data_IF_479514285853
#
_entry.id   IF_479514285853
#
_cell.length_a   1.000
_cell.length_b   1.000
_cell.length_c   1.000
_cell.angle_alpha   90.00
_cell.angle_beta   90.00
_cell.angle_gamma   90.00
#
_symmetry.space_group_name_H-M   'P 1'
#
loop_
_entity.id
_entity.type
_entity.pdbx_description
1 polymer ?
#
# COMPACT_ATOMS: atom_id res chain seq x y z
N UNK A 1 39.06 62.76 33.98
CA UNK A 1 40.18 63.29 33.27
C UNK A 1 40.87 62.07 32.79
N UNK A 2 41.28 61.56 32.15
CA UNK A 2 41.97 60.46 31.58
C UNK A 2 40.86 59.61 31.01
N UNK A 3 40.94 59.46 30.12
CA UNK A 3 40.49 58.30 28.89
C UNK A 3 41.29 57.37 28.75
N UNK A 4 40.33 56.10 28.72
CA UNK A 4 41.23 55.01 28.17
C UNK A 4 40.53 53.96 27.45
N UNK A 5 40.28 53.82 26.27
CA UNK A 5 39.30 53.15 25.32
C UNK A 5 40.01 51.92 25.42
N UNK A 6 39.72 50.47 25.99
CA UNK A 6 40.07 49.36 25.08
C UNK A 6 39.08 48.63 24.28
N UNK A 7 38.95 48.76 23.15
CA UNK A 7 38.04 48.22 21.83
C UNK A 7 38.07 46.92 22.16
N UNK A 8 36.36 46.62 21.20
CA UNK A 8 36.15 45.42 21.38
C UNK A 8 36.68 44.87 19.95
N UNK A 9 37.20 43.85 20.35
CA UNK A 9 37.67 42.80 18.98
C UNK A 9 36.69 41.62 18.96
N UNK A 10 35.12 41.52 18.53
CA UNK A 10 34.57 40.58 18.00
C UNK A 10 34.78 39.70 16.46
N UNK A 11 35.51 39.31 16.75
CA UNK A 11 36.02 39.11 15.70
C UNK A 11 34.53 37.67 14.79
N UNK A 12 34.02 38.53 13.93
CA UNK A 12 33.27 37.71 12.80
C UNK A 12 33.52 36.45 12.01
N UNK A 13 33.08 35.45 12.51
CA UNK A 13 33.85 34.20 11.91
C UNK A 13 33.02 34.11 10.70
N UNK A 14 33.28 34.26 9.32
CA UNK A 14 32.29 33.81 8.07
C UNK A 14 32.73 33.24 7.62
N UNK A 15 31.43 32.23 7.25
CA UNK A 15 31.35 31.55 6.29
C UNK A 15 31.55 29.82 6.10
N UNK A 16 30.94 28.84 6.56
CA UNK A 16 30.45 27.91 6.68
C UNK A 16 29.67 27.90 5.61
N UNK A 17 29.64 27.61 3.92
CA UNK A 17 28.98 27.71 2.85
C UNK A 17 28.66 26.08 2.90
N UNK A 18 27.27 25.80 3.75
CA UNK A 18 27.04 24.76 3.81
C UNK A 18 26.12 24.92 2.11
N UNK A 19 26.89 24.42 0.97
CA UNK A 19 26.53 23.71 -0.11
C UNK A 19 25.63 22.29 0.09
N UNK A 20 24.66 22.62 0.36
CA UNK A 20 23.22 21.50 0.61
C UNK A 20 22.64 21.36 -1.19
N UNK A 21 23.82 21.06 -2.52
CA UNK A 21 23.13 20.40 -2.83
C UNK A 21 21.68 19.34 -3.55
N UNK A 22 20.54 20.16 -3.73
CA UNK A 22 19.37 19.13 -3.98
C UNK A 22 19.88 18.39 -5.34
N UNK A 23 20.50 17.56 -5.18
CA UNK A 23 20.65 16.51 -6.18
C UNK A 23 19.51 14.99 -6.34
N UNK A 24 18.28 15.94 -5.92
CA UNK A 24 17.02 15.07 -6.28
C UNK A 24 16.40 14.80 -7.63
N UNK A 25 15.88 14.06 -8.43
CA UNK A 25 15.62 13.82 -9.82
C UNK A 25 17.11 13.23 -10.26
N UNK A 26 17.98 12.24 -10.15
CA UNK A 26 18.25 11.44 -11.18
C UNK A 26 17.13 10.06 -11.35
N UNK A 27 16.73 10.36 -12.39
CA UNK A 27 15.60 8.70 -12.74
C UNK A 27 16.43 7.56 -12.54
N UNK A 28 15.99 6.40 -11.98
CA UNK A 28 16.70 5.24 -12.24
C UNK A 28 16.56 5.15 -13.68
N UNK A 29 18.05 4.93 -14.32
CA UNK A 29 18.15 3.94 -15.22
C UNK A 29 17.26 3.02 -15.50
N UNK A 30 16.85 2.48 -16.30
CA UNK A 30 15.95 1.26 -16.86
C UNK A 30 16.45 0.60 -16.52
N UNK A 31 16.63 -0.68 -15.65
CA UNK A 31 16.71 -2.42 -15.33
C UNK A 31 15.86 -2.76 -16.29
N UNK A 32 16.07 -3.32 -17.65
CA UNK A 32 15.13 -4.37 -17.83
C UNK A 32 15.69 -5.75 -16.61
N UNK A 33 14.60 -5.92 -15.98
CA UNK A 33 13.80 -7.22 -15.33
C UNK A 33 14.12 -6.92 -13.78
N UNK A 34 13.02 -7.79 -13.10
CA UNK A 34 12.30 -9.45 -13.41
C UNK A 34 11.61 -9.03 -13.03
N UNK A 35 10.57 -10.46 -13.84
CA UNK A 35 9.23 -10.47 -13.82
C UNK A 35 8.40 -10.60 -12.28
N UNK A 36 7.61 -9.61 -12.26
CA UNK A 36 6.23 -9.84 -11.01
C UNK A 36 6.15 -11.05 -9.99
N UNK A 37 7.47 -10.58 -9.39
CA UNK A 37 6.59 -11.69 -8.25
C UNK A 37 5.42 -11.66 -7.80
N UNK A 38 4.40 -12.15 -8.52
CA UNK A 38 2.82 -12.18 -7.80
C UNK A 38 3.70 -13.30 -7.14
N UNK A 39 3.08 -13.65 -5.73
CA UNK A 39 3.42 -14.59 -4.68
C UNK A 39 2.05 -15.69 -5.36
N UNK A 40 2.57 -16.63 -6.07
CA UNK A 40 1.49 -17.32 -6.76
C UNK A 40 0.54 -17.84 -5.78
N UNK A 41 -0.73 -17.98 -5.99
CA UNK A 41 -1.26 -18.05 -4.75
C UNK A 41 -0.94 -19.80 -4.88
N UNK A 42 -0.93 -20.57 -3.72
CA UNK A 42 -0.12 -21.81 -3.13
C UNK A 42 -1.35 -22.82 -4.42
N UNK A 43 -0.50 -23.65 -5.10
CA UNK A 43 -1.07 -24.08 -6.25
C UNK A 43 -1.70 -25.44 -5.57
N UNK A 44 -1.75 -25.67 -4.42
CA UNK A 44 -2.58 -26.44 -3.60
C UNK A 44 -4.25 -25.70 -3.51
N UNK A 45 -3.57 -24.55 -3.06
CA UNK A 45 -5.16 -24.22 -2.85
C UNK A 45 -6.16 -23.36 -4.10
N UNK A 46 -5.74 -23.38 -4.68
CA UNK A 46 -5.80 -23.19 -6.40
C UNK A 46 -6.23 -23.91 -6.76
N UNK A 47 -5.53 -25.78 -7.24
CA UNK A 47 -6.51 -26.71 -7.18
C UNK A 47 -7.38 -27.28 -6.71
N UNK A 48 -7.33 -26.74 -5.04
CA UNK A 48 -8.34 -27.23 -3.98
C UNK A 48 -9.52 -26.27 -4.81
N UNK A 49 -9.60 -25.22 -5.01
CA UNK A 49 -10.86 -24.31 -5.24
C UNK A 49 -11.78 -24.82 -6.66
N UNK A 50 -10.62 -25.42 -7.45
CA UNK A 50 -11.01 -25.89 -8.98
C UNK A 50 -11.41 -27.06 -8.89
N UNK A 51 -11.09 -27.98 -7.60
CA UNK A 51 -11.55 -29.70 -7.31
C UNK A 51 -13.26 -29.48 -7.09
N UNK A 52 -13.24 -28.20 -6.11
CA UNK A 52 -14.80 -28.01 -5.95
C UNK A 52 -15.37 -27.31 -6.81
N UNK A 53 -14.91 -26.72 -7.89
CA UNK A 53 -15.75 -25.70 -8.31
C UNK A 53 -16.64 -26.71 -9.42
N UNK A 54 -15.19 -27.80 -10.19
CA UNK A 54 -15.70 -28.71 -10.88
C UNK A 54 -16.99 -29.74 -10.43
N UNK A 55 -16.75 -30.05 -8.33
CA UNK A 55 -17.96 -31.19 -8.69
C UNK A 55 -18.81 -30.38 -8.20
N UNK A 56 -18.94 -29.24 -7.93
CA UNK A 56 -20.13 -28.48 -7.81
C UNK A 56 -20.80 -28.39 -9.63
N UNK A 57 -20.54 -27.96 -10.33
CA UNK A 57 -20.27 -27.39 -11.77
C UNK A 57 -21.05 -28.56 -12.45
N UNK A 58 -20.35 -29.68 -12.35
CA UNK A 58 -20.99 -31.66 -13.14
C UNK A 58 -21.78 -32.09 -12.82
N UNK A 59 -22.96 -32.49 -13.23
CA UNK A 59 -23.55 -33.76 -12.77
C UNK A 59 -23.06 -35.10 -12.79
N UNK A 60 -23.87 -35.49 -12.04
CA UNK A 60 -23.63 -36.85 -11.58
C UNK A 60 -24.73 -38.17 -11.48
N UNK A 61 -24.29 -39.22 -11.71
CA UNK A 61 -25.74 -40.14 -11.53
C UNK A 61 -26.45 -40.00 -10.10
N UNK A 62 -25.42 -39.37 -8.80
CA UNK A 62 -26.29 -38.85 -8.09
C UNK A 62 -26.97 -37.54 -7.35
N UNK A 63 -26.52 -36.33 -8.34
CA UNK A 63 -26.71 -35.25 -8.30
C UNK A 63 -26.90 -33.87 -9.34
N UNK A 64 -27.78 -33.26 -9.69
CA UNK A 64 -27.30 -32.21 -10.65
C UNK A 64 -26.39 -31.61 -10.40
N UNK A 65 -26.16 -30.78 -11.89
CA UNK A 65 -25.02 -29.43 -11.76
C UNK A 65 -25.85 -28.37 -11.26
N UNK A 66 -25.13 -27.96 -10.37
CA UNK A 66 -25.73 -26.57 -9.36
C UNK A 66 -25.11 -25.08 -11.13
N UNK A 67 -26.48 -24.31 -10.85
CA UNK A 67 -25.96 -22.98 -12.03
C UNK A 67 -24.72 -22.57 -11.74
N UNK A 68 -24.23 -21.88 -12.72
CA UNK A 68 -22.39 -21.43 -12.08
C UNK A 68 -22.94 -20.05 -11.12
N UNK A 69 -23.48 -19.03 -10.83
CA UNK A 69 -23.92 -18.48 -10.13
C UNK A 69 -24.24 -18.60 -8.31
N UNK A 70 -24.89 -19.65 -8.22
CA UNK A 70 -24.89 -20.56 -6.86
C UNK A 70 -23.52 -21.10 -6.48
N UNK A 71 -22.41 -21.54 -7.87
CA UNK A 71 -21.20 -22.68 -7.55
C UNK A 71 -20.49 -21.23 -7.18
N UNK A 72 -20.19 -19.94 -7.45
CA UNK A 72 -19.24 -19.21 -7.14
C UNK A 72 -20.20 -18.24 -5.85
N UNK A 73 -21.55 -17.81 -5.85
CA UNK A 73 -21.95 -17.86 -4.15
C UNK A 73 -21.50 -18.76 -3.22
N UNK A 74 -21.35 -19.80 -3.28
CA UNK A 74 -20.58 -21.16 -2.61
C UNK A 74 -19.22 -21.22 -2.37
N UNK A 75 -17.96 -20.38 -3.23
CA UNK A 75 -17.28 -20.19 -3.53
C UNK A 75 -16.59 -19.18 -2.81
N UNK A 76 -17.46 -17.94 -2.77
CA UNK A 76 -17.52 -16.64 -1.91
C UNK A 76 -17.68 -16.82 -0.70
N UNK A 77 -18.77 -17.82 0.06
CA UNK A 77 -19.02 -18.34 1.37
C UNK A 77 -17.99 -19.01 1.79
N UNK A 78 -17.55 -19.99 0.87
CA UNK A 78 -16.50 -20.55 1.27
C UNK A 78 -14.84 -19.82 1.34
N UNK A 79 -14.80 -18.37 1.19
CA UNK A 79 -14.04 -17.61 1.51
C UNK A 79 -12.60 -18.04 0.26
N UNK A 80 -12.90 -18.52 -0.92
CA UNK A 80 -12.07 -18.80 -1.86
C UNK A 80 -11.69 -17.49 -2.33
N UNK A 81 -10.76 -16.94 -2.01
CA UNK A 81 -9.50 -15.75 -2.71
C UNK A 81 -8.20 -16.10 -3.26
N UNK A 82 -7.68 -15.41 -3.80
CA UNK A 82 -6.84 -14.70 -4.62
C UNK A 82 -5.28 -13.61 -3.87
N UNK A 83 -4.65 -13.67 -3.65
CA UNK A 83 -4.08 -12.54 -2.63
C UNK A 83 -2.44 -12.14 -3.72
N UNK A 84 -2.66 -11.07 -3.85
CA UNK A 84 -1.76 -10.29 -4.56
C UNK A 84 -1.06 -9.61 -3.42
N UNK A 85 0.13 -9.55 -3.69
CA UNK A 85 1.28 -8.47 -2.66
C UNK A 85 2.03 -7.61 -3.21
N UNK A 86 2.33 -6.46 -3.26
CA UNK A 86 3.36 -5.56 -3.60
C UNK A 86 3.84 -5.17 -2.61
N UNK A 87 4.98 -5.48 -2.25
CA UNK A 87 6.46 -5.24 -1.68
C UNK A 87 7.08 -3.83 -1.09
N UNK A 88 7.23 -3.23 -0.78
CA UNK A 88 8.38 -1.89 -0.67
C UNK A 88 9.45 -2.35 -1.40
N UNK A 89 10.07 -1.27 -2.02
CA UNK A 89 11.23 -1.55 -1.94
C UNK A 89 12.62 -1.91 -0.82
N UNK A 90 13.37 -2.51 -1.13
CA UNK A 90 14.27 -3.02 0.19
C UNK A 90 14.65 -1.59 1.02
N UNK A 91 14.92 -1.54 2.13
CA UNK A 91 15.82 -0.33 2.90
C UNK A 91 14.71 0.79 3.65
N UNK A 92 15.05 1.21 4.56
CA UNK A 92 14.47 2.15 5.42
C UNK A 92 14.13 3.68 4.63
N UNK A 93 13.24 3.92 4.72
CA UNK A 93 12.18 4.57 4.60
C UNK A 93 11.99 6.06 5.76
N UNK A 94 12.07 7.31 5.50
CA UNK A 94 11.62 8.47 6.58
C UNK A 94 11.10 9.62 6.09
N UNK A 95 9.71 9.69 6.24
CA UNK A 95 9.37 11.34 6.12
C UNK A 95 9.35 12.01 8.00
N UNK A 96 10.15 13.13 7.73
CA UNK A 96 10.62 13.99 9.28
C UNK A 96 9.63 15.53 9.20
N UNK A 97 8.85 16.09 10.09
CA UNK A 97 8.58 17.15 10.02
C UNK A 97 8.67 18.08 10.69
N UNK A 98 9.21 19.42 9.69
CA UNK A 98 9.94 20.64 10.59
C UNK A 98 8.61 21.89 10.97
N UNK A 99 8.07 21.59 10.50
CA UNK A 99 7.09 22.80 10.72
C UNK A 99 5.64 22.06 11.43
N UNK A 100 4.72 22.78 11.34
CA UNK A 100 3.34 22.58 11.82
C UNK A 100 2.56 22.03 10.24
N UNK A 101 3.40 22.44 8.89
CA UNK A 101 2.74 21.57 7.47
C UNK A 101 2.96 20.12 8.01
N UNK A 102 1.78 19.49 7.03
CA UNK A 102 2.32 18.21 6.62
C UNK A 102 3.25 17.86 5.56
N UNK A 103 4.42 17.34 6.03
CA UNK A 103 5.07 16.42 4.92
C UNK A 103 4.88 15.37 4.50
N UNK A 104 5.04 14.56 3.04
CA UNK A 104 4.49 13.71 2.32
C UNK A 104 5.87 13.15 1.66
N UNK A 105 6.06 11.97 2.06
CA UNK A 105 6.98 10.97 0.88
C UNK A 105 6.00 9.89 0.18
N UNK A 106 6.27 9.65 -1.01
CA UNK A 106 5.71 8.53 -1.57
C UNK A 106 6.52 7.06 -1.50
N UNK A 107 6.40 6.29 -0.64
CA UNK A 107 7.22 4.99 -0.61
C UNK A 107 7.06 3.77 -1.76
N UNK A 108 5.93 3.55 -2.22
CA UNK A 108 5.93 2.88 -2.68
C UNK A 108 4.11 2.64 -3.65
N UNK A 109 3.83 1.77 -5.05
CA UNK A 109 3.02 1.61 -5.43
C UNK A 109 2.37 0.35 -5.88
N UNK A 110 1.28 0.03 -6.53
CA UNK A 110 0.73 -1.08 -6.57
C UNK A 110 1.29 -0.90 -8.04
N UNK A 111 0.47 -2.31 -8.56
CA UNK A 111 1.08 -2.18 -10.20
C UNK A 111 -0.39 -1.82 -10.48
N UNK A 112 -0.47 -1.42 -11.81
CA UNK A 112 -1.88 -0.89 -12.80
C UNK A 112 -3.23 -1.61 -12.26
N UNK A 113 -3.93 -1.44 -11.64
CA UNK A 113 -5.31 -1.90 -11.44
C UNK A 113 -6.13 -2.27 -12.71
N UNK A 114 -6.13 -3.91 -13.06
CA UNK A 114 -6.88 -4.48 -14.08
C UNK A 114 -8.61 -4.48 -13.71
N UNK A 115 -9.10 -4.33 -14.95
CA UNK A 115 -10.75 -4.81 -14.91
C UNK A 115 -11.43 -5.86 -14.40
N UNK A 116 -10.38 -7.37 -14.33
CA UNK A 116 -10.61 -7.89 -13.91
C UNK A 116 -10.38 -8.18 -12.33
N UNK A 117 -9.28 -7.25 -11.39
CA UNK A 117 -9.05 -7.30 -10.05
C UNK A 117 -9.93 -6.11 -9.92
N UNK A 118 -10.63 -5.01 -10.33
CA UNK A 118 -11.25 -4.31 -9.95
C UNK A 118 -13.02 -4.65 -9.50
N UNK A 119 -13.26 -5.96 -10.29
CA UNK A 119 -14.73 -6.53 -10.42
C UNK A 119 -14.41 -7.68 -9.76
N UNK A 120 -13.74 -8.13 -8.84
CA UNK A 120 -12.95 -8.88 -7.83
C UNK A 120 -12.75 -8.54 -6.39
N UNK A 121 -12.55 -7.36 -6.75
CA UNK A 121 -11.72 -7.03 -5.06
C UNK A 121 -12.58 -7.23 -4.44
N UNK A 122 -12.04 -8.24 -3.04
CA UNK A 122 -12.76 -8.13 -1.74
C UNK A 122 -11.84 -6.96 -0.97
N UNK A 123 -10.89 -6.85 -0.70
CA UNK A 123 -10.40 -6.20 0.76
C UNK A 123 -8.47 -5.72 -0.27
N UNK A 124 -8.30 -4.41 0.52
CA UNK A 124 -6.95 -4.27 0.23
C UNK A 124 -6.52 -3.56 1.67
N UNK A 125 -5.37 -4.11 1.89
CA UNK A 125 -4.79 -3.50 3.48
C UNK A 125 -3.58 -3.44 3.53
N UNK A 126 -2.77 -2.13 4.30
CA UNK A 126 -1.56 -2.12 4.45
C UNK A 126 -0.94 -2.69 5.20
N UNK A 127 0.29 -3.05 5.19
CA UNK A 127 0.89 -4.03 6.44
C UNK A 127 2.50 -3.79 6.50
N UNK A 128 2.74 -2.90 7.23
CA UNK A 128 4.09 -2.43 7.48
C UNK A 128 5.23 -3.08 8.73
N UNK A 129 6.55 -2.86 8.52
CA UNK A 129 7.32 -2.41 10.01
C UNK A 129 8.00 -1.41 10.32
N UNK A 130 7.67 -0.46 10.45
CA UNK A 130 7.24 1.17 11.33
C UNK A 130 7.79 1.00 12.45
N UNK A 131 8.20 2.37 13.00
CA UNK A 131 8.65 2.88 14.36
C UNK A 131 6.90 3.29 14.96
N UNK A 132 7.05 2.80 16.00
CA UNK A 132 5.99 3.91 16.92
C UNK A 132 6.16 5.26 16.91
N UNK A 133 4.98 6.05 16.89
CA UNK A 133 5.35 7.40 16.41
C UNK A 133 6.13 8.02 17.55
N UNK A 134 6.22 7.53 18.80
CA UNK A 134 6.91 7.85 20.13
C UNK A 134 5.89 8.46 21.11
N UNK A 135 6.69 9.29 21.87
CA UNK A 135 5.98 10.18 22.92
C UNK A 135 5.00 11.62 22.75
N UNK A 136 4.23 11.36 23.05
CA UNK A 136 3.09 12.33 23.04
C UNK A 136 2.48 13.11 24.28
N UNK A 137 2.72 14.02 24.44
CA UNK A 137 2.24 15.03 25.74
C UNK A 137 0.87 14.98 26.11
N UNK A 138 -0.17 15.04 24.68
CA UNK A 138 -1.67 14.62 24.71
C UNK A 138 -1.98 13.48 23.75
N UNK A 139 -2.06 12.42 24.57
CA UNK A 139 -2.57 11.12 23.32
C UNK A 139 -3.75 11.62 22.80
N UNK A 140 -5.15 12.46 23.61
CA UNK A 140 -6.40 12.58 23.00
C UNK A 140 -6.12 13.44 21.54
N UNK A 141 -5.49 13.88 21.26
CA UNK A 141 -4.67 14.61 19.98
C UNK A 141 -4.77 13.54 18.93
N UNK A 142 -4.33 12.48 18.91
CA UNK A 142 -4.36 11.37 18.06
C UNK A 142 -3.03 11.45 17.25
N UNK A 143 -3.20 11.06 16.06
CA UNK A 143 -1.74 10.42 15.54
C UNK A 143 -0.51 11.63 14.75
N UNK A 144 0.23 11.69 14.70
CA UNK A 144 0.95 12.67 13.97
C UNK A 144 1.95 11.88 13.01
N UNK A 145 1.71 10.99 13.01
CA UNK A 145 2.35 10.68 11.74
C UNK A 145 1.53 8.97 11.08
N UNK A 146 1.75 8.80 9.69
CA UNK A 146 0.44 7.88 9.62
C UNK A 146 0.79 7.77 7.71
N UNK A 147 0.24 6.75 7.16
CA UNK A 147 0.43 5.92 5.94
C UNK A 147 -1.38 6.23 5.08
N UNK A 148 -1.03 6.85 3.88
CA UNK A 148 -2.31 6.96 2.99
C UNK A 148 -2.32 6.08 1.92
N UNK A 149 -3.53 5.74 0.81
CA UNK A 149 -3.42 5.07 -0.06
C UNK A 149 -3.90 6.11 -0.58
N UNK A 150 -3.13 6.56 -1.71
CA UNK A 150 -3.42 7.32 -2.89
C UNK A 150 -3.58 6.77 -3.96
N UNK A 151 -4.50 7.40 -4.55
CA UNK A 151 -4.51 7.22 -6.36
C UNK A 151 -4.25 8.00 -7.18
N UNK A 152 -3.41 8.02 -8.32
CA UNK A 152 -2.90 8.10 -8.92
C UNK A 152 -2.83 7.29 -10.27
N UNK A 153 -2.82 8.11 -11.58
CA UNK A 153 -2.78 7.17 -12.90
C UNK A 153 -1.72 6.92 -13.61
N UNK A 154 -1.48 5.69 -13.85
CA UNK A 154 -0.04 5.37 -14.60
C UNK A 154 -0.05 6.38 -15.76
N UNK A 155 1.76 6.46 -15.44
CA UNK A 155 1.68 6.81 -16.89
C UNK A 155 2.92 6.27 -17.86
N UNK A 156 3.39 5.32 -17.11
CA UNK A 156 4.35 4.42 -17.95
C UNK A 156 5.62 4.59 -17.80
N UNK A 157 6.69 5.87 -18.52
CA UNK A 157 7.80 5.69 -18.38
C UNK A 157 8.00 6.97 -17.36
N UNK A 158 6.79 8.08 -16.66
CA UNK A 158 7.11 9.35 -15.98
C UNK A 158 6.19 8.94 -14.49
N UNK A 159 6.21 9.14 -13.58
CA UNK A 159 5.95 9.41 -12.31
C UNK A 159 4.21 9.45 -12.53
N UNK A 160 3.62 8.67 -11.81
CA UNK A 160 2.24 8.85 -11.71
C UNK A 160 1.73 9.79 -11.16
N UNK A 161 0.48 10.28 -12.16
CA UNK A 161 -0.14 11.78 -11.74
C UNK A 161 -1.15 10.98 -10.60
N UNK A 162 -1.20 12.01 -9.57
CA UNK A 162 -2.07 12.25 -8.46
C UNK A 162 -3.36 12.63 -9.14
N UNK A 163 -4.60 11.35 -8.49
CA UNK A 163 -5.97 11.88 -9.24
C UNK A 163 -6.36 13.12 -8.23
N UNK A 164 -6.85 13.80 -8.47
CA UNK A 164 -7.64 14.91 -7.30
C UNK A 164 -9.18 15.09 -7.68
N UNK A 165 -10.14 15.43 -6.45
CA UNK A 165 -11.62 15.49 -6.53
C UNK A 165 -11.77 16.65 -7.44
N UNK A 166 -13.18 17.40 -7.66
CA UNK A 166 -13.51 18.25 -8.08
C UNK A 166 -13.00 19.67 -7.32
N UNK A 167 -12.64 19.48 -6.06
CA UNK A 167 -12.27 20.33 -5.19
C UNK A 167 -10.45 21.14 -5.16
N UNK A 168 -10.03 19.99 -5.81
CA UNK A 168 -8.79 19.82 -6.00
C UNK A 168 -7.92 19.00 -5.40
N UNK A 169 -8.41 18.53 -3.67
CA UNK A 169 -8.17 17.57 -3.08
C UNK A 169 -7.31 16.74 -3.20
N UNK A 170 -6.40 15.76 -3.10
CA UNK A 170 -6.11 14.62 -3.33
C UNK A 170 -6.84 13.39 -3.21
N UNK A 171 -7.14 12.38 -4.02
CA UNK A 171 -8.07 11.00 -3.51
C UNK A 171 -6.74 10.22 -2.82
N UNK A 172 -7.19 10.60 -1.66
CA UNK A 172 -6.67 9.71 -0.72
C UNK A 172 -7.18 9.45 0.76
N UNK A 173 -7.16 7.97 1.28
CA UNK A 173 -7.18 7.94 2.74
C UNK A 173 -5.83 7.47 3.11
N UNK A 174 -6.47 7.63 4.96
CA UNK A 174 -5.72 6.97 5.70
C UNK A 174 -6.09 5.90 6.18
N UNK A 175 -5.03 4.91 5.58
CA UNK A 175 -4.99 3.41 5.89
C UNK A 175 -3.81 3.00 6.87
N UNK A 176 -3.30 3.68 7.65
CA UNK A 176 -2.34 3.15 8.80
C UNK A 176 -1.86 4.26 9.58
N UNK A 177 -2.62 4.66 10.57
CA UNK A 177 -2.18 5.31 12.15
C UNK A 177 -1.52 4.66 12.86
N UNK A 178 -0.32 5.74 13.21
CA UNK A 178 0.62 4.73 14.52
C UNK A 178 -0.07 4.97 15.89
N UNK A 179 0.10 3.93 16.86
CA UNK A 179 -0.98 3.78 17.73
C UNK A 179 -0.29 5.13 18.87
N UNK A 180 -0.83 5.34 19.61
CA UNK A 180 -0.49 6.13 20.76
C UNK A 180 -0.35 5.79 21.89
N UNK A 181 -0.86 4.36 22.07
CA UNK A 181 -0.54 4.11 23.58
C UNK A 181 0.42 3.67 24.44
N UNK A 182 0.69 3.70 25.81
CA UNK A 182 1.76 3.35 26.60
C UNK A 182 2.71 1.95 26.62
N UNK A 183 1.87 1.03 26.21
CA UNK A 183 2.40 0.12 25.85
C UNK A 183 3.39 -0.30 25.02
N UNK A 184 2.59 0.41 23.58
CA UNK A 184 3.70 0.60 22.38
C UNK A 184 5.13 1.19 22.42
N UNK A 185 4.54 2.18 23.86
CA UNK A 185 5.71 3.51 23.87
C UNK A 185 7.17 2.86 24.18
N UNK A 186 7.08 1.52 25.15
CA UNK A 186 7.83 0.82 25.35
C UNK A 186 9.08 0.13 24.19
N UNK A 187 8.45 0.15 22.92
CA UNK A 187 8.98 -0.52 21.55
C UNK A 187 9.75 1.12 21.09
N UNK A 188 9.52 1.79 21.76
CA UNK A 188 10.35 3.28 20.62
C UNK A 188 11.40 3.09 20.11
N UNK A 189 11.62 2.86 18.95
CA UNK A 189 12.87 3.09 17.89
C UNK A 189 13.06 1.62 17.60
N UNK A 190 12.39 0.67 17.97
CA UNK A 190 11.60 -0.78 17.32
C UNK A 190 11.22 -0.30 16.23
N UNK A 191 11.49 -1.64 14.80
CA UNK A 191 9.91 -1.77 14.04
C UNK A 191 9.40 -2.87 14.51
N UNK A 192 8.00 -2.99 14.68
CA UNK A 192 7.14 -3.50 14.93
C UNK A 192 5.95 -3.74 14.12
N UNK A 193 5.37 -4.39 13.63
CA UNK A 193 4.64 -4.80 13.06
C UNK A 193 3.51 -4.10 13.04
N UNK A 194 3.27 -3.21 12.15
CA UNK A 194 1.50 -2.97 12.14
C UNK A 194 0.26 -3.47 11.11
N UNK A 195 -0.42 -3.35 11.60
CA UNK A 195 -1.61 -3.83 10.43
C UNK A 195 -2.46 -2.69 10.49
N UNK A 196 -2.70 -2.37 8.68
CA UNK A 196 -3.68 -0.76 8.68
C UNK A 196 -5.08 -1.54 8.62
N UNK A 197 -6.13 -0.51 8.73
CA UNK A 197 -7.52 -0.91 8.37
C UNK A 197 -7.59 -1.48 7.21
N UNK A 198 -9.03 -2.42 7.05
CA UNK A 198 -8.94 -2.87 5.62
C UNK A 198 -10.08 -2.26 5.17
N UNK A 199 -9.63 -2.20 3.63
CA UNK A 199 -10.67 -1.77 2.51
C UNK A 199 -11.64 -2.53 2.16
N UNK A 200 -12.72 -2.74 2.44
CA UNK A 200 -13.68 -3.77 1.68
C UNK A 200 -14.26 -3.46 0.59
N UNK A 201 -14.78 -4.30 -0.37
CA UNK A 201 -15.04 -4.00 -1.67
C UNK A 201 -16.27 -2.97 -1.34
N UNK A 202 -16.95 -2.28 -0.15
CA UNK A 202 -17.94 -1.55 -0.07
C UNK A 202 -17.26 -0.39 0.12
N UNK A 203 -15.94 -0.25 0.74
CA UNK A 203 -15.33 1.67 0.48
C UNK A 203 -15.21 1.87 -0.85
N UNK A 204 -15.59 3.65 -0.50
CA UNK A 204 -15.80 4.24 -1.24
C UNK A 204 -14.42 4.34 -2.44
N UNK A 205 -13.04 4.11 -1.41
CA UNK A 205 -12.01 4.11 -1.97
C UNK A 205 -11.73 3.54 -3.95
N UNK A 206 -13.09 2.03 -3.58
CA UNK A 206 -12.99 1.61 -4.76
C UNK A 206 -13.74 2.31 -6.16
N UNK A 207 -14.41 3.57 -5.68
CA UNK A 207 -15.50 4.63 -6.68
C UNK A 207 -14.45 5.33 -7.44
N UNK A 208 -13.03 5.71 -7.12
CA UNK A 208 -12.13 6.62 -7.55
C UNK A 208 -11.29 5.89 -8.55
N UNK A 209 -11.40 4.26 -7.88
CA UNK A 209 -10.13 3.66 -8.86
C UNK A 209 -10.65 3.10 -10.13
N UNK A 210 -10.08 3.36 -11.37
CA UNK A 210 -10.45 2.92 -12.85
C UNK A 210 -9.15 2.02 -13.35
N UNK A 211 -9.13 1.25 -14.13
CA UNK A 211 -8.60 0.59 -14.60
C UNK A 211 -7.47 1.16 -15.14
N UNK A 212 -6.11 0.77 -14.77
CA UNK A 212 -4.81 1.16 -15.12
C UNK A 212 -4.50 2.34 -13.71
N UNK A 213 -5.56 2.33 -13.18
CA UNK A 213 -4.47 3.43 -11.88
C UNK A 213 -3.84 2.75 -11.01
N UNK A 214 -2.98 3.03 -10.37
CA UNK A 214 -2.00 2.73 -8.98
C UNK A 214 -2.63 3.29 -7.69
N UNK A 215 -2.34 2.30 -7.06
CA UNK A 215 -2.93 3.42 -5.29
C UNK A 215 -1.10 3.03 -4.83
N UNK A 216 -1.20 4.42 -4.83
CA UNK A 216 0.48 4.50 -3.95
C UNK A 216 0.18 4.66 -2.41
N UNK A 217 1.55 4.19 -1.64
CA UNK A 217 1.31 4.25 -0.66
C UNK A 217 2.63 5.41 -0.02
N UNK A 218 1.78 6.44 0.89
CA UNK A 218 2.26 7.84 1.09
C UNK A 218 2.45 7.85 2.65
N UNK A 219 3.83 7.97 3.37
CA UNK A 219 4.33 8.67 3.77
C UNK A 219 3.79 9.66 4.98
N UNK A 220 3.01 9.86 5.72
CA UNK A 220 2.95 11.31 6.25
C UNK A 220 3.43 11.49 7.82
N UNK A 221 3.72 12.80 7.88
CA UNK A 221 4.02 12.99 8.96
C UNK A 221 3.83 15.09 9.32
N UNK A 222 3.31 15.22 10.61
CA UNK A 222 3.02 16.53 10.91
C UNK A 222 3.65 16.93 12.03
N UNK A 223 3.65 18.47 12.47
CA UNK A 223 4.16 18.99 13.38
C UNK A 223 5.81 18.77 13.62
N UNK A 224 6.70 19.67 13.89
CA UNK A 224 8.19 19.75 13.93
C UNK A 224 8.48 18.61 15.21
N UNK A 225 9.13 17.92 14.88
CA UNK A 225 10.13 17.01 15.60
C UNK A 225 9.00 15.62 15.33
N UNK A 226 8.06 15.57 14.54
CA UNK A 226 7.89 14.12 14.26
C UNK A 226 8.28 13.43 12.89
N UNK A 227 8.49 11.94 12.98
CA UNK A 227 9.04 11.98 11.86
C UNK A 227 7.99 9.89 11.49
N UNK A 228 7.53 9.67 10.42
CA UNK A 228 7.24 8.42 10.32
C UNK A 228 8.39 7.45 9.57
N UNK A 229 8.62 6.51 9.94
CA UNK A 229 9.90 5.73 9.73
C UNK A 229 9.78 4.34 9.56
N UNK A 230 9.37 3.74 8.62
CA UNK A 230 9.38 2.27 7.93
C UNK A 230 10.81 1.76 7.27
N UNK A 231 10.76 0.19 7.88
CA UNK A 231 11.68 -0.48 7.43
C UNK A 231 10.91 -1.30 5.88
N UNK A 232 9.92 -2.16 5.86
CA UNK A 232 9.38 -2.87 5.03
C UNK A 232 7.66 -2.54 4.95
N UNK A 233 7.43 -2.88 3.84
CA UNK A 233 6.02 -2.60 3.37
C UNK A 233 5.26 -3.50 2.55
N UNK A 234 4.32 -4.24 2.80
CA UNK A 234 3.43 -4.80 2.17
C UNK A 234 1.89 -4.86 1.81
N UNK A 235 1.50 -3.93 0.37
CA UNK A 235 -0.23 -4.09 0.30
C UNK A 235 -0.55 -5.59 -0.32
N UNK A 236 -1.73 -6.02 0.76
CA UNK A 236 -2.67 -7.32 0.57
C UNK A 236 -3.45 -6.64 -0.25
N UNK A 237 -3.94 -7.04 -1.48
CA UNK A 237 -4.89 -7.17 -2.25
C UNK A 237 -5.81 -8.66 -2.57
N UNK A 238 -6.80 -8.65 -1.98
CA UNK A 238 -7.69 -9.70 -1.92
C UNK A 238 -8.77 -9.59 -2.93
N UNK A 239 -8.83 -10.74 -3.83
CA UNK A 239 -10.07 -10.67 -5.14
C UNK A 239 -10.48 -11.63 -4.52
N UNK A 240 -12.06 -11.68 -4.66
CA UNK A 240 -12.77 -13.01 -4.88
C UNK A 240 -11.98 -13.74 -6.07
N UNK A 241 -11.89 -15.47 -5.85
CA UNK A 241 -11.42 -16.49 -6.85
C UNK A 241 -12.29 -16.65 -7.70
N UNK A 242 -12.11 -16.71 -9.13
CA UNK A 242 -13.19 -17.11 -10.38
C UNK A 242 -12.71 -17.95 -10.84
N UNK A 243 -12.95 -19.18 -11.56
CA UNK A 243 -12.56 -19.57 -12.64
C UNK A 243 -11.86 -18.86 -13.77
N UNK A 244 -10.86 -19.09 -14.53
CA UNK A 244 -10.55 -18.85 -15.66
C UNK A 244 -11.35 -18.97 -17.01
N UNK A 245 -11.71 -18.24 -18.09
CA UNK A 245 -12.10 -18.88 -19.41
C UNK A 245 -11.27 -19.80 -19.62
N UNK A 246 -10.00 -19.44 -19.40
CA UNK A 246 -9.02 -20.59 -20.31
C UNK A 246 -9.25 -22.34 -19.58
N UNK A 247 -9.58 -21.85 -18.40
CA UNK A 247 -9.32 -22.86 -17.27
C UNK A 247 -10.46 -23.74 -17.59
N UNK A 248 -11.82 -23.06 -17.50
CA UNK A 248 -13.19 -23.63 -18.02
C UNK A 248 -12.80 -23.89 -19.64
N UNK A 249 -12.72 -23.48 -20.22
CA UNK A 249 -12.56 -24.49 -21.63
C UNK A 249 -11.54 -25.25 -21.65
N UNK A 250 -10.35 -25.60 -20.85
CA UNK A 250 -9.80 -26.78 -20.23
C UNK A 250 -10.28 -27.87 -19.79
N UNK A 251 -11.55 -27.51 -19.00
CA UNK A 251 -12.60 -28.27 -18.14
C UNK A 251 -13.61 -29.06 -19.02
N UNK A 252 -14.22 -28.33 -19.89
CA UNK A 252 -15.30 -28.75 -20.83
C UNK A 252 -14.70 -29.60 -22.15
N UNK A 253 -13.31 -29.37 -22.70
CA UNK A 253 -12.62 -30.66 -23.51
C UNK A 253 -12.52 -31.63 -23.02
N UNK A 254 -11.84 -31.50 -21.18
CA UNK A 254 -11.91 -33.25 -20.87
C UNK A 254 -13.29 -33.62 -20.55
N UNK A 255 -14.05 -33.35 -20.44
CA UNK A 255 -15.35 -33.80 -20.45
C UNK A 255 -15.89 -34.22 -21.96
N UNK A 256 -15.77 -33.61 -23.11
CA UNK A 256 -16.14 -34.28 -24.43
C UNK A 256 -15.20 -35.68 -25.13
N UNK A 257 -14.24 -35.71 -24.18
CA UNK A 257 -13.25 -36.71 -24.45
C UNK A 257 -13.54 -38.42 -23.90
N UNK A 258 -14.76 -38.00 -22.96
CA UNK A 258 -15.24 -39.63 -22.42
C UNK A 258 -16.23 -39.79 -22.78
#
# INVERSE_FOLDING_TARGET
MSDDSSTEDWAVSSGDDMNTSPDIYACPRKSEGPFLSHTRPDSEFIETYYTVYKGLSNSSSSHRALPTELVLYICRLAEFVCQYTKKAPVGRRRVYASSQVVQSLIWFQTEPFTKRMLRHVKSIQLVTMSHHQGWVSDRDAGSWSWFEFQVATDQGDVPALVKRRSNGDEISWCCLEHPVDRETAEFQGDFVKHEGSIFDSDHELWTQIEEGDVLQVVMKARFGGWSNIASDGVVRISTWWEPSIEMLSLMDKYNSNT
#
